data_IF_771090107423
#
_entry.id   IF_771090107423
#
_cell.length_a   1.000
_cell.length_b   1.000
_cell.length_c   1.000
_cell.angle_alpha   90.00
_cell.angle_beta   90.00
_cell.angle_gamma   90.00
#
_symmetry.space_group_name_H-M   'P 1'
#
loop_
_entity.id
_entity.type
_entity.pdbx_description
1 polymer ?
#
# COMPACT_ATOMS: atom_id res chain seq x y z
N UNK A 1 5.93 -0.44 21.92
CA UNK A 1 7.05 -1.35 21.53
C UNK A 1 6.97 -2.25 20.53
N UNK A 2 6.48 -3.40 20.66
CA UNK A 2 6.01 -4.32 19.37
C UNK A 2 5.15 -3.28 18.35
N UNK A 3 4.64 -2.47 17.69
CA UNK A 3 3.95 -1.91 17.25
C UNK A 3 4.65 -1.29 16.52
N UNK A 4 5.89 -0.44 16.68
CA UNK A 4 6.74 0.03 16.51
C UNK A 4 7.54 -0.51 15.30
N UNK A 5 7.94 -1.68 15.54
CA UNK A 5 8.66 -3.23 15.35
C UNK A 5 8.00 -3.87 14.11
N UNK A 6 6.64 -4.05 14.22
CA UNK A 6 5.74 -4.27 13.39
C UNK A 6 5.56 -3.32 12.12
N UNK A 7 5.81 -2.38 12.51
CA UNK A 7 5.74 -1.13 11.46
C UNK A 7 7.23 -0.76 10.54
N UNK A 8 8.02 -1.08 11.39
CA UNK A 8 10.06 -1.21 10.82
C UNK A 8 9.72 -2.56 9.77
N UNK A 9 9.41 -3.29 10.36
CA UNK A 9 9.66 -4.46 9.59
C UNK A 9 8.43 -4.25 8.48
N UNK A 10 6.99 -3.67 8.16
CA UNK A 10 6.15 -3.96 6.59
C UNK A 10 7.13 -2.89 5.88
N UNK A 11 7.60 -1.79 6.66
CA UNK A 11 8.58 -0.86 5.99
C UNK A 11 9.75 -0.91 5.18
N UNK A 12 10.28 -2.34 6.02
CA UNK A 12 11.58 -3.11 5.15
C UNK A 12 11.38 -3.86 4.05
N UNK A 13 10.11 -4.99 4.66
CA UNK A 13 9.97 -5.66 3.57
C UNK A 13 9.08 -5.03 2.20
N UNK A 14 8.20 -4.20 2.77
CA UNK A 14 7.61 -3.64 1.80
C UNK A 14 8.13 -2.69 0.58
N UNK A 15 9.61 -2.31 0.90
CA UNK A 15 10.56 -1.45 -0.17
C UNK A 15 11.30 -2.05 -0.39
N UNK A 16 11.99 -3.54 0.07
CA UNK A 16 12.55 -4.20 -0.67
C UNK A 16 12.31 -4.86 -1.90
N UNK A 17 13.09 -4.85 -3.02
CA UNK A 17 12.75 -5.32 -4.44
C UNK A 17 13.01 -7.04 -4.48
N UNK A 18 12.46 -7.67 -3.28
CA UNK A 18 12.85 -9.06 -3.62
C UNK A 18 11.04 -9.48 -3.84
N UNK A 19 9.73 -9.08 -3.45
CA UNK A 19 8.85 -9.12 -4.17
C UNK A 19 8.81 -9.18 -5.84
N UNK A 20 8.49 -9.99 -6.51
CA UNK A 20 8.68 -9.95 -7.97
C UNK A 20 7.38 -8.60 -7.87
N UNK A 21 7.85 -7.27 -8.34
CA UNK A 21 7.09 -6.26 -9.19
C UNK A 21 6.48 -7.27 -10.32
N UNK A 22 5.29 -6.93 -10.38
CA UNK A 22 4.06 -7.33 -11.58
C UNK A 22 4.25 -5.85 -12.54
N UNK A 23 5.17 -5.93 -13.47
CA UNK A 23 5.46 -5.41 -14.48
C UNK A 23 4.59 -4.49 -15.43
N UNK A 24 2.98 -5.65 -15.07
CA UNK A 24 2.58 -5.94 -16.83
C UNK A 24 0.68 -4.64 -15.88
N UNK A 25 0.89 -3.82 -14.57
CA UNK A 25 0.12 -3.28 -14.50
C UNK A 25 -0.02 -1.58 -15.26
N UNK A 26 0.93 -1.11 -15.92
CA UNK A 26 1.15 0.23 -16.09
C UNK A 26 1.31 1.21 -15.13
N UNK A 27 1.05 1.15 -13.73
CA UNK A 27 1.38 2.02 -13.08
C UNK A 27 2.55 1.86 -12.35
N UNK A 28 3.42 2.89 -12.55
CA UNK A 28 4.59 2.97 -12.33
C UNK A 28 4.75 3.61 -10.23
N UNK A 29 5.20 3.86 -9.96
CA UNK A 29 5.44 3.98 -8.50
C UNK A 29 4.37 3.57 -7.08
N UNK A 30 3.30 3.51 -7.87
CA UNK A 30 2.15 3.52 -6.96
C UNK A 30 1.35 2.44 -6.51
N UNK A 31 1.94 1.60 -6.82
CA UNK A 31 0.91 0.35 -6.99
C UNK A 31 0.02 0.49 -5.60
N UNK A 32 0.79 0.25 -3.74
CA UNK A 32 0.76 0.62 -2.57
C UNK A 32 -0.63 2.02 -2.73
N UNK A 33 -0.04 2.77 -2.70
CA UNK A 33 -0.48 4.32 -2.83
C UNK A 33 -1.96 4.10 -3.58
N UNK A 34 -1.79 3.39 -4.76
CA UNK A 34 -3.04 3.34 -5.33
C UNK A 34 -4.15 2.90 -4.80
N UNK A 35 -3.99 1.56 -4.39
CA UNK A 35 -5.05 0.68 -3.69
C UNK A 35 -4.93 1.30 -2.36
N UNK A 36 -4.58 2.31 -1.65
CA UNK A 36 -4.86 2.85 -0.80
C UNK A 36 -5.91 3.57 -1.07
N UNK A 37 -5.27 4.56 -1.97
CA UNK A 37 -6.56 5.84 -2.57
C UNK A 37 -7.95 5.67 -2.81
N UNK A 38 -8.07 4.01 -3.67
CA UNK A 38 -8.97 3.68 -3.56
C UNK A 38 -10.07 3.33 -2.80
N UNK A 39 -9.42 2.25 -1.51
CA UNK A 39 -9.69 2.36 -0.70
C UNK A 39 -10.64 3.54 0.30
N UNK A 40 -10.31 4.48 0.18
CA UNK A 40 -10.11 5.74 0.88
C UNK A 40 -11.32 6.35 0.68
N UNK A 41 -11.57 6.16 -1.09
CA UNK A 41 -12.32 6.75 -1.92
C UNK A 41 -13.69 6.05 -1.88
N UNK A 42 -13.57 4.58 -1.47
CA UNK A 42 -14.83 3.41 -1.44
C UNK A 42 -15.38 3.74 -0.28
N UNK A 43 -14.62 4.30 1.40
CA UNK A 43 -14.80 4.63 2.63
C UNK A 43 -15.27 5.71 2.16
N UNK A 44 -15.26 6.91 1.75
CA UNK A 44 -15.97 8.15 1.61
C UNK A 44 -17.06 8.05 1.17
N UNK A 45 -17.07 6.81 -0.28
CA UNK A 45 -18.66 6.80 -0.73
C UNK A 45 -19.58 6.37 -0.26
N UNK A 46 -19.06 5.70 0.94
CA UNK A 46 -19.94 4.42 1.91
C UNK A 46 -20.15 4.74 3.16
N UNK A 47 -19.44 5.95 3.65
CA UNK A 47 -19.68 6.84 4.73
C UNK A 47 -20.63 8.26 4.69
N UNK A 48 -21.21 8.60 3.17
CA UNK A 48 -21.85 9.45 2.71
C UNK A 48 -21.75 10.93 3.46
N UNK A 49 -20.38 11.25 3.59
CA UNK A 49 -20.18 12.89 3.42
C UNK A 49 -20.07 13.25 1.98
#
# INVERSE_FOLDING_TARGET
MLILLIILLVLAFGTSPILPYSRGWGYYPSGGLGILAIIVLIVLLMHGV
#
